data_IF_575629499949
#
_entry.id   IF_575629499949
#
_cell.length_a   1.000
_cell.length_b   1.000
_cell.length_c   1.000
_cell.angle_alpha   90.00
_cell.angle_beta   90.00
_cell.angle_gamma   90.00
#
_symmetry.space_group_name_H-M   'P 1'
#
loop_
_entity.id
_entity.type
_entity.pdbx_description
1 polymer ?
#
# COMPACT_ATOMS: atom_id res chain seq x y z
N UNK A 1 8.07 28.08 -29.10
CA UNK A 1 7.36 27.23 -27.97
C UNK A 1 7.50 26.03 -27.44
N UNK A 2 7.56 25.87 -26.85
CA UNK A 2 7.87 24.56 -25.92
C UNK A 2 7.02 23.87 -25.29
N UNK A 3 6.36 23.01 -26.00
CA UNK A 3 5.09 22.28 -25.97
C UNK A 3 5.44 21.48 -24.10
N UNK A 4 4.77 22.02 -23.11
CA UNK A 4 5.12 21.85 -21.68
C UNK A 4 3.90 20.28 -21.88
N UNK A 5 4.50 19.11 -21.77
CA UNK A 5 3.64 17.87 -22.18
C UNK A 5 3.42 17.88 -20.22
N UNK A 6 2.50 18.21 -20.32
CA UNK A 6 1.36 18.47 -18.84
C UNK A 6 1.48 16.85 -18.58
N UNK A 7 2.10 16.35 -17.75
CA UNK A 7 1.61 15.18 -17.22
C UNK A 7 0.67 14.79 -16.32
N UNK A 8 -0.60 13.90 -17.26
CA UNK A 8 -1.39 13.69 -16.62
C UNK A 8 -1.90 13.62 -14.68
N UNK A 9 -2.66 14.14 -14.15
CA UNK A 9 -2.95 14.29 -12.85
C UNK A 9 -2.51 12.80 -12.18
N UNK A 10 -3.22 11.80 -13.10
CA UNK A 10 -2.88 10.38 -12.59
C UNK A 10 -1.51 9.95 -12.42
N UNK A 11 -0.50 10.49 -13.36
CA UNK A 11 1.05 9.90 -13.38
C UNK A 11 1.50 10.80 -11.93
N UNK A 12 1.13 11.91 -11.86
CA UNK A 12 1.87 12.91 -10.90
C UNK A 12 1.36 12.29 -9.45
N UNK A 13 -0.13 11.65 -9.19
CA UNK A 13 -0.41 11.28 -8.12
C UNK A 13 0.68 9.77 -7.92
N UNK A 14 0.61 9.15 -8.79
CA UNK A 14 1.26 7.69 -8.63
C UNK A 14 2.86 7.69 -8.22
N UNK A 15 3.13 8.86 -8.80
CA UNK A 15 5.06 9.20 -8.53
C UNK A 15 4.72 9.71 -6.85
N UNK A 16 3.92 10.51 -6.58
CA UNK A 16 4.15 10.81 -4.95
C UNK A 16 3.70 9.59 -4.20
N UNK A 17 2.48 8.97 -4.62
CA UNK A 17 1.88 7.64 -3.91
C UNK A 17 2.99 6.65 -3.89
N UNK A 18 3.81 6.80 -4.85
CA UNK A 18 5.28 6.10 -4.78
C UNK A 18 6.28 5.98 -3.80
N UNK A 19 6.40 7.62 -4.14
CA UNK A 19 7.33 8.36 -2.88
C UNK A 19 6.36 8.22 -1.46
N UNK A 20 5.61 8.14 -0.84
CA UNK A 20 4.96 7.89 0.40
C UNK A 20 4.64 6.45 1.01
N UNK A 21 4.68 5.50 -0.20
CA UNK A 21 5.00 4.60 0.35
C UNK A 21 6.31 3.86 0.70
N UNK A 22 7.20 4.64 0.23
CA UNK A 22 8.46 4.29 1.23
C UNK A 22 8.66 4.71 1.87
N UNK A 23 8.09 5.97 2.49
CA UNK A 23 7.85 6.25 3.85
C UNK A 23 7.09 5.72 4.54
N UNK A 24 6.15 5.27 4.47
CA UNK A 24 5.29 4.07 4.91
C UNK A 24 6.17 2.85 5.17
N UNK A 25 6.29 1.93 4.63
CA UNK A 25 7.29 1.40 4.43
C UNK A 25 8.64 1.06 6.12
N UNK A 26 9.26 2.32 5.37
CA UNK A 26 10.14 3.05 6.59
C UNK A 26 9.66 2.94 7.93
N UNK A 27 8.43 3.65 8.22
CA UNK A 27 7.61 3.90 9.20
C UNK A 27 7.42 2.09 9.82
N UNK A 28 6.84 1.02 8.90
CA UNK A 28 6.39 -0.33 9.20
C UNK A 28 7.57 -1.00 10.03
N UNK A 29 8.84 -0.63 9.70
CA UNK A 29 10.00 -1.40 10.05
C UNK A 29 10.38 -0.48 10.61
N UNK A 30 9.81 0.39 12.06
CA UNK A 30 10.80 0.85 13.04
C UNK A 30 10.36 0.17 14.59
N UNK A 31 11.10 -0.10 15.58
CA UNK A 31 10.76 -0.92 16.34
C UNK A 31 10.33 -0.30 17.17
N UNK A 32 9.03 -0.65 18.33
CA UNK A 32 8.45 -0.58 19.15
C UNK A 32 7.14 -0.22 18.86
N UNK A 33 6.21 -0.57 17.85
CA UNK A 33 5.22 -0.28 17.16
C UNK A 33 4.36 -0.76 17.60
N UNK A 34 3.24 -0.29 18.12
CA UNK A 34 2.36 -1.49 18.76
C UNK A 34 1.58 -2.50 17.39
N UNK A 35 0.35 -3.13 17.80
CA UNK A 35 -0.03 -3.86 16.44
C UNK A 35 -1.28 -3.10 16.03
N UNK A 36 -1.90 -2.14 16.25
CA UNK A 36 -2.89 -1.29 16.01
C UNK A 36 -1.75 -0.31 15.29
N UNK A 37 -0.63 0.39 15.09
CA UNK A 37 -0.02 1.00 14.23
C UNK A 37 0.48 0.45 12.96
N UNK A 38 0.66 -0.53 13.49
CA UNK A 38 1.14 -1.74 11.86
C UNK A 38 0.38 -2.05 11.38
N UNK A 39 -0.87 -2.05 12.16
CA UNK A 39 -2.17 -2.32 11.20
C UNK A 39 -2.83 -1.06 10.60
N UNK A 40 -2.72 0.06 11.19
CA UNK A 40 -2.94 1.18 10.24
C UNK A 40 -1.90 1.01 9.37
N UNK A 41 -0.87 1.16 9.36
CA UNK A 41 0.07 1.76 8.16
C UNK A 41 -0.13 0.65 7.39
N UNK A 42 -0.57 -0.67 7.71
CA UNK A 42 -0.54 -1.66 6.22
C UNK A 42 -1.96 -0.95 5.60
N UNK A 43 -2.91 -1.03 6.33
CA UNK A 43 -4.17 -0.05 4.98
C UNK A 43 -3.74 0.94 4.93
N UNK A 44 -2.32 1.81 4.72
CA UNK A 44 -2.00 2.98 4.41
C UNK A 44 -1.29 2.30 2.99
N UNK A 45 -0.34 1.58 3.29
CA UNK A 45 0.35 0.90 2.20
C UNK A 45 -0.33 0.37 1.16
N UNK A 46 -1.50 -0.60 1.14
CA UNK A 46 -2.75 -1.03 0.47
C UNK A 46 -3.01 -0.15 -0.26
N UNK A 47 -3.25 0.93 -0.23
CA UNK A 47 -4.50 1.95 -0.48
C UNK A 47 -3.55 3.41 -1.46
N UNK A 48 -2.03 3.19 -1.16
CA UNK A 48 -0.70 3.77 -1.83
C UNK A 48 -0.75 3.02 -3.20
N UNK A 49 -0.06 1.83 -2.83
CA UNK A 49 0.10 0.46 -3.92
C UNK A 49 -1.37 0.61 -4.96
N UNK A 50 -2.43 0.49 -4.43
CA UNK A 50 -3.72 1.07 -5.36
C UNK A 50 -3.64 1.71 -5.97
N UNK A 51 -3.62 3.23 -5.62
CA UNK A 51 -3.37 4.45 -6.47
C UNK A 51 -2.53 3.98 -7.34
N UNK A 52 -0.74 3.62 -7.12
CA UNK A 52 -0.04 3.50 -8.00
C UNK A 52 -0.14 2.74 -8.90
N UNK A 53 -1.01 1.71 -8.67
CA UNK A 53 -0.95 0.51 -9.27
C UNK A 53 -2.28 0.66 -10.49
N UNK A 54 -3.21 1.44 -10.30
CA UNK A 54 -3.99 1.85 -11.07
C UNK A 54 -3.44 2.29 -12.13
N UNK A 55 -2.79 3.83 -12.00
CA UNK A 55 -2.09 4.24 -13.16
C UNK A 55 -1.71 4.00 -13.75
N UNK A 56 -0.07 2.79 -13.03
CA UNK A 56 0.15 2.14 -14.44
C UNK A 56 -0.27 0.20 -15.17
N UNK A 57 -1.65 0.23 -13.93
CA UNK A 57 -2.46 -0.66 -15.29
C UNK A 57 -3.36 0.35 -16.54
N UNK A 58 -3.72 1.45 -16.47
CA UNK A 58 -3.65 2.25 -17.35
C UNK A 58 -3.26 2.43 -18.27
N UNK A 59 -1.55 2.96 -17.98
CA UNK A 59 -0.81 2.99 -18.55
C UNK A 59 -0.62 1.51 -19.91
N UNK A 60 -0.65 0.19 -19.61
CA UNK A 60 -0.69 -1.08 -20.39
C UNK A 60 1.14 -2.10 -19.62
N UNK A 61 1.51 -0.74 -18.36
CA UNK A 61 2.41 -1.80 -18.08
C UNK A 61 1.42 -2.72 -17.09
N UNK A 62 2.01 -3.88 -17.79
CA UNK A 62 1.75 -5.57 -16.43
C UNK A 62 2.30 -5.25 -14.96
N UNK A 63 1.36 -5.78 -14.48
CA UNK A 63 1.88 -5.82 -12.53
C UNK A 63 2.42 -7.07 -12.28
N UNK A 64 4.08 -7.45 -12.17
CA UNK A 64 3.97 -9.00 -11.48
C UNK A 64 2.61 -8.81 -9.97
N UNK A 65 1.79 -9.88 -10.48
CA UNK A 65 1.13 -10.40 -9.33
C UNK A 65 1.67 -10.33 -8.41
N UNK A 66 1.25 -9.45 -7.07
CA UNK A 66 1.97 -9.89 -5.86
C UNK A 66 0.51 -9.32 -5.15
N UNK A 67 0.25 -10.13 -5.37
CA UNK A 67 -1.45 -10.22 -4.43
C UNK A 67 -0.93 -10.14 -3.20
N UNK A 68 -1.28 -8.77 -2.50
CA UNK A 68 -0.66 -9.34 -0.82
C UNK A 68 -1.53 -10.26 -0.18
N UNK A 69 -1.01 -10.98 0.21
CA UNK A 69 -1.00 -11.92 1.41
C UNK A 69 -1.93 -11.68 2.75
N UNK A 70 -3.11 -11.06 2.71
CA UNK A 70 -4.03 -10.58 3.60
C UNK A 70 -3.54 -11.15 4.71
N UNK A 71 -2.85 -10.11 5.64
CA UNK A 71 -2.21 -10.46 7.14
C UNK A 71 -3.51 -10.69 8.06
N UNK A 72 -4.78 -10.30 7.55
CA UNK A 72 -5.64 -10.49 8.21
C UNK A 72 -6.37 -11.65 8.25
N UNK A 73 -5.73 -12.96 7.29
CA UNK A 73 -6.29 -14.11 8.27
C UNK A 73 -5.63 -14.61 9.58
N UNK A 74 -4.44 -14.88 9.92
CA UNK A 74 -3.89 -15.01 11.13
C UNK A 74 -4.52 -14.20 12.29
N UNK A 75 -4.47 -13.18 12.29
CA UNK A 75 -5.29 -12.28 13.12
C UNK A 75 -6.60 -13.09 13.56
N UNK A 76 -7.25 -13.79 12.44
CA UNK A 76 -8.76 -13.85 13.14
C UNK A 76 -9.04 -15.35 13.80
N UNK A 77 -7.43 -15.87 13.32
CA UNK A 77 -7.62 -17.07 13.66
C UNK A 77 -7.13 -17.28 15.49
N UNK A 78 -6.18 -16.16 15.69
CA UNK A 78 -5.73 -16.12 17.71
C UNK A 78 -7.15 -15.63 18.15
N UNK A 79 -8.18 -15.07 17.36
CA UNK A 79 -9.40 -14.23 18.30
C UNK A 79 -10.03 -15.50 18.54
N UNK A 80 -10.29 -16.18 17.63
CA UNK A 80 -10.95 -17.59 17.73
C UNK A 80 -10.63 -18.32 18.50
N UNK A 81 -9.63 -18.74 19.10
CA UNK A 81 -8.59 -19.74 19.93
C UNK A 81 -9.09 -19.61 20.75
N UNK A 82 -9.18 -18.56 21.53
CA UNK A 82 -9.20 -17.35 22.98
C UNK A 82 -10.74 -17.44 23.31
N UNK A 83 -11.64 -17.61 22.71
CA UNK A 83 -13.31 -17.48 22.43
C UNK A 83 -14.09 -18.88 23.53
N UNK A 84 -13.42 -20.11 23.33
CA UNK A 84 -13.81 -21.21 23.76
C UNK A 84 -13.86 -21.17 25.35
N UNK A 85 -14.58 -21.43 26.33
CA UNK A 85 -14.28 -21.41 27.34
C UNK A 85 -13.88 -22.93 28.57
#
# INVERSE_FOLDING_TARGET
MRSVRLMPASAIIAEEAGTLLHDVERLFNRSGLNPADKFALANVRMALRRVRDRHRQCMGVDMPDAAPESPCISCHRALRENQTP
#
